data_IF_106413647384
#
_entry.id   IF_106413647384
#
_cell.length_a   1.000
_cell.length_b   1.000
_cell.length_c   1.000
_cell.angle_alpha   90.00
_cell.angle_beta   90.00
_cell.angle_gamma   90.00
#
_symmetry.space_group_name_H-M   'P 1'
#
loop_
_entity.id
_entity.type
_entity.pdbx_description
1 polymer ?
#
# COMPACT_ATOMS: atom_id res chain seq x y z
N UNK A 1 0.17 11.42 -2.55
CA UNK A 1 -0.26 12.51 -1.94
C UNK A 1 -1.66 11.95 -1.01
N UNK A 2 -1.70 11.42 0.52
CA UNK A 2 -2.72 11.13 0.71
C UNK A 2 -3.56 12.69 1.35
N UNK A 3 -4.57 13.25 0.88
CA UNK A 3 -4.60 14.23 1.50
C UNK A 3 -5.69 14.02 2.86
N UNK A 4 -5.76 14.03 4.23
CA UNK A 4 -7.26 13.58 5.31
C UNK A 4 -7.17 15.07 6.03
N UNK A 5 -8.38 15.36 5.35
CA UNK A 5 -8.90 16.53 6.16
C UNK A 5 -9.73 15.93 7.13
N UNK A 6 -9.55 16.15 8.40
CA UNK A 6 -10.68 15.79 9.90
C UNK A 6 -11.51 16.77 10.01
N UNK A 7 -12.83 16.39 10.45
CA UNK A 7 -14.08 17.09 10.64
C UNK A 7 -13.14 17.63 12.23
N UNK A 8 -13.98 19.29 11.77
CA UNK A 8 -12.87 19.65 13.14
C UNK A 8 -13.11 19.26 14.72
N UNK A 9 -13.84 18.42 14.83
CA UNK A 9 -14.57 18.13 16.42
C UNK A 9 -14.04 16.67 16.80
N UNK A 10 -14.04 15.71 15.59
CA UNK A 10 -13.78 14.42 16.16
C UNK A 10 -12.44 14.12 16.58
N UNK A 11 -12.25 13.28 17.49
CA UNK A 11 -10.97 12.71 18.44
C UNK A 11 -11.14 11.50 17.63
N UNK A 12 -10.36 11.16 16.84
CA UNK A 12 -9.82 10.11 16.58
C UNK A 12 -8.77 9.52 17.19
N UNK A 13 -9.63 7.83 17.00
CA UNK A 13 -8.97 6.46 18.15
C UNK A 13 -7.94 6.01 16.89
N UNK A 14 -6.56 6.47 17.57
CA UNK A 14 -5.67 6.22 16.76
C UNK A 14 -5.24 4.26 16.47
N UNK A 15 -5.88 3.94 17.30
CA UNK A 15 -5.83 2.27 17.34
C UNK A 15 -6.50 1.81 16.11
N UNK A 16 -7.78 2.63 15.51
CA UNK A 16 -8.68 2.27 14.47
C UNK A 16 -8.03 2.31 13.38
N UNK A 17 -6.88 3.17 13.11
CA UNK A 17 -6.26 3.63 11.96
C UNK A 17 -5.01 2.08 11.50
N UNK A 18 -5.31 1.93 10.14
CA UNK A 18 -4.94 0.82 9.54
C UNK A 18 -4.65 1.42 8.08
N UNK A 19 -2.84 1.25 7.66
CA UNK A 19 -2.16 1.78 6.56
C UNK A 19 -1.79 0.15 5.87
N UNK A 20 -2.55 0.07 4.73
CA UNK A 20 -2.73 -1.07 3.56
C UNK A 20 -1.64 -1.26 2.45
N UNK A 21 -0.98 -1.74 2.28
CA UNK A 21 0.74 -1.06 0.82
C UNK A 21 0.51 -2.43 0.39
N UNK A 22 0.30 -2.39 -1.03
CA UNK A 22 0.53 -3.29 -2.07
C UNK A 22 1.20 -2.75 -2.79
N UNK A 23 2.74 -3.71 -2.08
CA UNK A 23 3.53 -3.69 -4.14
C UNK A 23 3.32 -4.35 -5.46
N UNK A 24 3.21 -3.94 -6.69
CA UNK A 24 3.30 -4.34 -7.88
C UNK A 24 4.60 -4.22 -8.46
N UNK A 25 4.70 -5.19 -9.13
CA UNK A 25 5.92 -5.62 -9.76
C UNK A 25 6.13 -5.60 -11.14
N UNK A 26 7.06 -5.31 -12.15
CA UNK A 26 7.00 -5.74 -13.45
C UNK A 26 7.65 -6.98 -13.60
N UNK A 27 7.01 -8.10 -14.18
CA UNK A 27 7.52 -9.52 -14.64
C UNK A 27 8.04 -9.87 -15.81
N UNK A 28 9.04 -10.12 -16.17
CA UNK A 28 10.15 -10.04 -17.52
C UNK A 28 10.37 -8.78 -18.15
N UNK A 29 9.80 -7.83 -17.63
CA UNK A 29 9.92 -6.30 -18.24
C UNK A 29 8.47 -6.06 -18.81
N UNK A 30 6.90 -7.09 -18.59
CA UNK A 30 5.62 -6.87 -19.26
C UNK A 30 4.58 -6.74 -18.79
N UNK A 31 4.84 -7.92 -17.89
CA UNK A 31 3.58 -8.27 -16.92
C UNK A 31 3.42 -7.45 -15.56
N UNK A 32 2.28 -6.71 -14.98
CA UNK A 32 2.27 -6.58 -13.62
C UNK A 32 1.84 -7.55 -12.82
N UNK A 33 2.34 -7.74 -11.51
CA UNK A 33 2.33 -8.63 -10.62
C UNK A 33 2.32 -7.99 -9.36
N UNK A 34 1.42 -8.77 -8.14
CA UNK A 34 1.98 -8.84 -6.46
C UNK A 34 2.78 -8.74 -6.41
N UNK A 35 3.89 -8.29 -5.31
CA UNK A 35 4.62 -8.49 -4.78
C UNK A 35 4.80 -10.44 -4.33
N UNK A 36 5.62 -11.36 -4.48
CA UNK A 36 6.01 -12.05 -3.79
C UNK A 36 6.86 -12.06 -2.13
N UNK A 37 7.55 -11.30 -1.88
CA UNK A 37 8.09 -10.84 -1.23
C UNK A 37 7.21 -10.45 0.11
N UNK A 38 7.77 -10.38 1.44
CA UNK A 38 7.33 -10.04 2.83
C UNK A 38 6.86 -9.15 2.83
N UNK A 39 5.45 -8.57 3.51
CA UNK A 39 5.00 -7.02 3.99
C UNK A 39 6.10 -6.21 4.15
N UNK A 40 5.94 -5.12 3.55
CA UNK A 40 6.49 -3.99 4.09
C UNK A 40 6.35 -3.33 5.57
N UNK A 41 7.83 -3.32 6.15
CA UNK A 41 8.09 -2.69 7.47
C UNK A 41 7.30 -1.17 7.45
N UNK A 42 6.60 -1.18 8.39
CA UNK A 42 5.59 -0.08 8.54
C UNK A 42 6.17 1.20 9.54
N UNK A 43 6.44 2.41 9.50
CA UNK A 43 6.11 2.96 10.60
C UNK A 43 5.70 4.40 10.54
N UNK A 44 5.15 5.11 11.69
CA UNK A 44 4.29 6.73 11.47
C UNK A 44 5.90 7.42 11.50
N UNK A 45 6.25 8.67 11.32
CA UNK A 45 7.46 9.65 11.45
C UNK A 45 7.28 10.43 11.90
N UNK A 46 5.19 10.75 12.33
CA UNK A 46 4.98 11.96 12.46
C UNK A 46 4.85 11.81 14.41
N UNK A 47 4.86 12.34 15.24
CA UNK A 47 5.25 12.28 16.87
C UNK A 47 3.54 11.88 17.34
N UNK A 48 2.86 11.28 17.47
CA UNK A 48 1.31 11.27 17.95
C UNK A 48 0.22 11.36 16.81
N UNK A 49 0.56 10.37 15.55
CA UNK A 49 -0.64 11.30 14.69
C UNK A 49 -1.91 11.26 15.06
N UNK A 50 -2.31 12.58 15.31
CA UNK A 50 -3.77 12.79 15.91
C UNK A 50 -4.43 13.84 15.08
N UNK A 51 -3.99 13.44 13.66
CA UNK A 51 -5.02 14.46 12.64
C UNK A 51 -5.59 15.21 12.26
N UNK A 52 -5.74 16.39 13.74
CA UNK A 52 -6.03 17.79 14.34
C UNK A 52 -5.79 18.81 13.04
N UNK A 53 -6.72 19.19 12.55
CA UNK A 53 -6.81 20.07 11.61
C UNK A 53 -5.69 20.68 11.10
N UNK A 54 -4.60 20.64 9.75
CA UNK A 54 -4.24 21.64 9.44
C UNK A 54 -2.34 20.96 9.68
N UNK A 55 -2.17 19.64 10.04
CA UNK A 55 -1.33 19.12 10.03
C UNK A 55 -1.03 17.77 8.91
N UNK A 56 0.28 18.03 7.99
CA UNK A 56 0.37 16.30 7.61
C UNK A 56 1.08 15.76 8.10
N UNK A 57 0.87 14.12 8.39
CA UNK A 57 1.01 13.47 8.83
C UNK A 57 2.13 12.54 8.06
N UNK A 58 3.17 12.34 8.28
CA UNK A 58 3.98 11.28 7.60
C UNK A 58 4.02 9.97 7.87
N UNK A 59 4.15 8.84 7.09
CA UNK A 59 4.36 7.62 7.29
C UNK A 59 5.53 6.88 6.18
N UNK A 60 6.48 6.05 6.59
CA UNK A 60 7.05 5.28 5.83
C UNK A 60 6.90 3.77 5.86
N UNK A 61 7.24 2.56 4.47
CA UNK A 61 6.60 2.22 4.58
C UNK A 61 8.85 1.51 4.01
N UNK A 62 9.00 0.46 4.01
CA UNK A 62 10.15 0.28 4.10
C UNK A 62 10.09 -1.63 3.80
N UNK A 63 10.06 -1.34 2.54
CA UNK A 63 10.62 -2.81 1.73
C UNK A 63 11.38 -3.08 1.21
N UNK A 64 11.99 -4.84 1.48
CA UNK A 64 13.22 -5.26 0.91
C UNK A 64 12.67 -6.87 -0.06
N UNK A 65 13.42 -6.48 -1.08
CA UNK A 65 13.45 -7.56 -1.57
C UNK A 65 14.86 -8.33 -1.99
N UNK A 66 15.39 -9.28 -1.42
CA UNK A 66 16.59 -10.08 -1.75
C UNK A 66 16.56 -10.31 -3.40
N UNK A 67 17.39 -10.14 -4.74
CA UNK A 67 17.34 -10.81 -5.36
C UNK A 67 17.56 -12.20 -5.50
N UNK A 68 16.26 -13.26 -6.81
CA UNK A 68 15.73 -14.11 -6.87
C UNK A 68 17.37 -14.71 -7.04
N UNK A 69 17.34 -16.37 -6.84
CA UNK A 69 18.33 -17.49 -7.28
C UNK A 69 17.96 -17.90 -8.45
N UNK A 70 18.60 -18.59 -9.26
CA UNK A 70 18.82 -18.97 -10.31
C UNK A 70 17.02 -19.84 -10.75
N UNK A 71 16.56 -20.62 -9.75
CA UNK A 71 15.50 -21.43 -9.46
C UNK A 71 14.26 -20.72 -9.60
N UNK A 72 14.65 -19.73 -8.61
CA UNK A 72 13.37 -18.61 -8.38
C UNK A 72 13.07 -17.27 -9.47
N UNK A 73 14.42 -17.51 -10.35
CA UNK A 73 14.49 -16.31 -11.31
C UNK A 73 13.34 -16.88 -12.96
N UNK A 74 13.47 -18.38 -12.55
CA UNK A 74 12.82 -19.54 -13.63
C UNK A 74 11.24 -19.43 -13.23
N UNK A 75 11.37 -19.70 -11.87
CA UNK A 75 9.77 -19.88 -11.66
C UNK A 75 9.27 -18.79 -11.04
N UNK A 76 9.44 -17.78 -11.21
CA UNK A 76 8.51 -16.46 -10.96
C UNK A 76 9.22 -15.15 -12.02
N UNK A 77 10.20 -15.34 -12.77
CA UNK A 77 10.64 -14.63 -13.63
C UNK A 77 11.84 -13.43 -13.24
N UNK A 78 12.27 -12.41 -14.07
CA UNK A 78 12.78 -11.53 -13.57
C UNK A 78 11.91 -10.24 -13.38
N UNK A 79 11.83 -10.03 -11.81
CA UNK A 79 10.87 -9.16 -11.19
C UNK A 79 11.71 -7.72 -10.59
N UNK A 80 11.05 -6.85 -10.68
CA UNK A 80 11.45 -5.26 -10.73
C UNK A 80 10.47 -5.01 -9.96
N UNK A 81 10.54 -4.26 -8.77
CA UNK A 81 9.67 -2.38 -8.64
C UNK A 81 8.92 -1.97 -9.37
N UNK A 82 7.75 -1.84 -9.76
CA UNK A 82 7.05 -1.13 -10.40
C UNK A 82 6.52 0.02 -9.74
N UNK A 83 5.60 -0.68 -8.55
CA UNK A 83 4.67 0.80 -8.00
C UNK A 83 4.19 0.09 -6.68
N UNK A 84 3.49 0.94 -6.15
CA UNK A 84 2.03 0.60 -4.99
C UNK A 84 0.79 0.92 -5.23
N UNK A 85 0.07 0.91 -4.23
CA UNK A 85 -1.09 1.41 -4.06
C UNK A 85 -0.93 0.84 -2.32
N UNK A 86 -1.59 2.21 -2.24
CA UNK A 86 -1.51 2.62 -0.35
C UNK A 86 -2.79 2.91 -0.11
N UNK A 87 -3.96 2.25 0.71
CA UNK A 87 -4.74 2.13 1.63
C UNK A 87 -4.56 2.50 2.89
N UNK A 88 -5.44 3.86 3.05
CA UNK A 88 -5.74 4.68 4.35
C UNK A 88 -7.54 3.65 5.00
N UNK A 89 -7.20 3.15 6.41
CA UNK A 89 -8.63 2.53 6.81
C UNK A 89 -8.60 3.85 8.13
N UNK A 90 -9.45 3.44 8.29
CA UNK A 90 -10.25 3.87 9.84
C UNK A 90 -11.54 3.12 10.12
N UNK A 91 -11.40 2.88 11.43
CA UNK A 91 -12.70 1.54 11.96
C UNK A 91 -12.98 0.82 10.76
N UNK A 92 -11.95 0.02 9.85
CA UNK A 92 -12.35 -1.02 9.19
C UNK A 92 -12.98 -0.50 7.88
N UNK A 93 -13.24 1.02 7.68
CA UNK A 93 -13.29 1.38 6.25
C UNK A 93 -12.74 2.23 5.51
N UNK A 94 -12.10 2.30 4.38
CA UNK A 94 -11.26 3.03 3.53
C UNK A 94 -11.76 4.09 3.34
N UNK A 95 -10.25 4.88 3.65
CA UNK A 95 -11.02 6.69 3.48
C UNK A 95 -10.49 7.29 2.51
N UNK A 96 -8.97 6.54 2.34
CA UNK A 96 -8.64 7.31 1.44
C UNK A 96 -7.14 5.98 0.61
N UNK A 97 -7.26 6.38 -0.62
CA UNK A 97 -6.47 5.40 -1.51
C UNK A 97 -5.54 6.77 -2.28
N UNK A 98 -4.23 5.89 -2.36
CA UNK A 98 -3.18 6.18 -3.51
C UNK A 98 -2.39 5.53 -4.24
N UNK A 99 -2.34 5.44 -5.28
CA UNK A 99 -1.58 4.88 -5.96
C UNK A 99 -0.09 5.21 -7.04
N UNK A 100 0.66 5.41 -7.56
CA UNK A 100 2.06 5.12 -7.90
C UNK A 100 2.54 3.68 -9.02
N UNK A 101 2.24 3.96 -10.19
CA UNK A 101 2.03 5.20 -10.76
C UNK A 101 0.13 5.64 -10.75
N UNK A 102 -0.23 6.56 -11.34
CA UNK A 102 -1.62 6.78 -11.43
C UNK A 102 -2.36 5.27 -12.23
N UNK A 103 -3.14 5.17 -11.23
CA UNK A 103 -4.69 4.56 -11.93
C UNK A 103 -4.34 2.53 -11.45
N UNK A 104 -2.69 2.26 -10.98
CA UNK A 104 -2.35 1.32 -10.65
C UNK A 104 -3.42 0.51 -9.87
N UNK A 105 -4.06 0.85 -8.96
CA UNK A 105 -5.07 0.33 -8.11
C UNK A 105 -6.56 -0.25 -9.32
N UNK A 106 -6.45 0.28 -9.79
CA UNK A 106 -7.05 -0.83 -11.35
C UNK A 106 -6.58 -2.36 -11.46
N UNK A 107 -5.03 -2.48 -11.11
CA UNK A 107 -4.36 -3.70 -10.76
C UNK A 107 -5.21 -3.97 -9.85
N UNK A 108 -5.25 -3.87 -8.73
CA UNK A 108 -5.45 -4.53 -7.17
C UNK A 108 -6.81 -4.87 -6.88
N UNK A 109 -7.92 -4.38 -8.27
CA UNK A 109 -9.10 -5.28 -8.09
C UNK A 109 -8.68 -6.71 -8.58
N UNK A 110 -7.87 -7.01 -9.26
CA UNK A 110 -7.62 -8.18 -9.94
C UNK A 110 -7.38 -9.37 -9.04
N UNK A 111 -6.37 -8.53 -8.06
CA UNK A 111 -5.64 -10.06 -7.03
C UNK A 111 -6.66 -9.07 -5.57
N UNK A 112 -7.20 -8.47 -5.51
CA UNK A 112 -7.87 -9.02 -4.48
C UNK A 112 -9.69 -9.41 -4.81
N UNK A 113 -9.84 -10.17 -4.09
CA UNK A 113 -11.41 -10.84 -4.06
C UNK A 113 -12.48 -9.81 -3.30
N UNK A 114 -12.67 -8.50 -4.29
CA UNK A 114 -13.74 -7.83 -3.79
C UNK A 114 -15.17 -8.17 -3.82
N UNK A 115 -15.07 -8.92 -4.60
CA UNK A 115 -16.37 -10.02 -5.13
C UNK A 115 -15.84 -11.18 -5.04
N UNK A 116 -16.63 -12.16 -4.48
CA UNK A 116 -16.91 -14.07 -4.97
C UNK A 116 -17.12 -14.09 -6.46
N UNK A 117 -16.09 -14.56 -6.79
CA UNK A 117 -16.34 -15.40 -8.27
C UNK A 117 -17.87 -15.87 -7.86
N UNK A 118 -19.15 -14.99 -8.41
CA UNK A 118 -20.41 -16.80 -8.77
C UNK A 118 -20.03 -16.72 -9.91
#
# INVERSE_FOLDING_TARGET
MLPITASGTAVIDRSQVELQIFLFESVNGAEIDITTSDPPETKWLSVLPDWKAGVTEWFQASYYRPPFNVLEAKQYGKRRYYGYVARLIYAGRVMDEASYPPNLNRCLYYFTPVFPRR
#
